data_IF_994065340191
#
_entry.id   IF_994065340191
#
_cell.length_a   1.000
_cell.length_b   1.000
_cell.length_c   1.000
_cell.angle_alpha   90.00
_cell.angle_beta   90.00
_cell.angle_gamma   90.00
#
_symmetry.space_group_name_H-M   'P 1'
#
loop_
_entity.id
_entity.type
_entity.pdbx_description
1 polymer ?
#
# COMPACT_ATOMS: atom_id res chain seq x y z
N UNK A 1 -29.46 24.53 22.13
CA UNK A 1 -28.80 24.95 21.61
C UNK A 1 -27.50 25.37 21.50
N UNK A 2 -26.39 24.24 22.06
CA UNK A 2 -25.39 24.77 22.16
C UNK A 2 -24.39 24.27 21.25
N UNK A 3 -23.80 25.72 20.25
CA UNK A 3 -22.70 25.38 19.59
C UNK A 3 -21.49 24.76 20.13
N UNK A 4 -21.08 23.58 19.19
CA UNK A 4 -19.84 23.05 19.32
C UNK A 4 -19.10 23.84 18.14
N UNK A 5 -18.36 25.10 18.36
CA UNK A 5 -17.15 25.56 17.87
C UNK A 5 -15.89 24.24 17.37
N UNK A 6 -16.23 24.04 16.20
CA UNK A 6 -15.16 23.29 16.12
C UNK A 6 -13.81 23.91 15.65
N UNK A 7 -12.67 23.50 16.54
CA UNK A 7 -11.64 24.03 16.68
C UNK A 7 -11.02 24.00 15.26
N UNK A 8 -10.81 25.74 14.60
CA UNK A 8 -9.95 26.27 13.70
C UNK A 8 -8.62 25.33 13.47
N UNK A 9 -8.69 24.36 12.56
CA UNK A 9 -6.77 23.99 12.73
C UNK A 9 -6.05 24.63 12.79
N UNK A 10 -5.27 25.64 13.31
CA UNK A 10 -4.39 26.65 13.45
C UNK A 10 -3.09 26.30 12.67
N UNK A 11 -2.44 24.79 12.63
CA UNK A 11 -1.70 24.56 11.69
C UNK A 11 -1.51 23.74 10.46
N UNK A 12 -1.54 24.41 9.20
CA UNK A 12 -1.68 23.48 8.11
C UNK A 12 -0.56 22.65 7.66
N UNK A 13 -0.92 21.58 6.85
CA UNK A 13 -0.35 20.90 6.59
C UNK A 13 1.01 21.21 5.75
N UNK A 14 1.96 20.38 6.08
CA UNK A 14 3.40 21.35 5.22
C UNK A 14 3.94 22.56 5.97
N UNK A 15 3.58 22.57 6.82
CA UNK A 15 4.07 23.71 7.82
C UNK A 15 3.62 25.06 7.61
N UNK A 16 4.13 26.26 8.56
CA UNK A 16 3.39 27.62 8.63
C UNK A 16 4.16 28.15 7.49
N UNK A 17 5.18 27.78 6.78
CA UNK A 17 5.58 28.72 5.92
C UNK A 17 5.11 28.50 4.52
N UNK A 18 4.82 30.19 3.86
CA UNK A 18 3.31 30.15 3.08
C UNK A 18 4.28 29.68 1.72
N UNK A 19 5.28 29.74 1.44
CA UNK A 19 6.13 29.64 -0.09
C UNK A 19 7.12 28.82 -0.18
N UNK A 20 6.69 27.65 0.93
CA UNK A 20 7.51 25.87 1.27
C UNK A 20 6.54 25.30 1.70
N UNK A 21 6.48 24.26 1.15
CA UNK A 21 6.05 22.24 1.67
C UNK A 21 7.03 21.50 2.44
N UNK A 22 6.57 21.94 3.43
CA UNK A 22 7.73 20.68 4.43
C UNK A 22 7.06 19.51 4.24
N UNK A 23 7.33 18.22 3.89
CA UNK A 23 6.61 16.70 3.89
C UNK A 23 7.05 16.63 5.15
N UNK A 24 7.71 16.99 6.27
CA UNK A 24 7.81 16.41 7.75
C UNK A 24 6.61 16.88 8.33
N UNK A 25 6.54 18.07 8.18
CA UNK A 25 5.04 18.45 8.93
C UNK A 25 3.61 17.87 8.43
N UNK A 26 3.61 16.57 8.11
CA UNK A 26 2.49 16.30 7.52
C UNK A 26 1.88 14.92 8.36
N UNK A 27 0.63 14.15 8.00
CA UNK A 27 0.59 12.93 8.63
C UNK A 27 0.13 11.95 7.48
N UNK A 28 1.13 10.75 7.39
CA UNK A 28 0.89 9.52 6.47
C UNK A 28 0.54 8.24 6.94
N UNK A 29 -0.41 7.87 6.32
CA UNK A 29 -0.70 6.60 6.40
C UNK A 29 0.82 5.62 6.24
N UNK A 30 0.77 4.83 7.65
CA UNK A 30 2.03 3.98 7.33
C UNK A 30 1.61 2.04 7.37
N UNK A 31 0.23 2.09 7.49
CA UNK A 31 -0.48 0.55 7.17
C UNK A 31 -1.81 0.90 7.74
N UNK A 32 -2.56 -0.41 6.70
CA UNK A 32 -3.83 -0.68 7.12
C UNK A 32 -3.94 -1.60 8.40
N UNK A 33 -4.66 -0.87 9.47
CA UNK A 33 -4.64 -1.54 10.90
C UNK A 33 -4.99 -3.38 10.83
N UNK A 34 -6.08 -3.51 9.89
CA UNK A 34 -6.14 -4.73 9.37
C UNK A 34 -4.72 -6.08 9.09
N UNK A 35 -3.84 -5.50 8.82
CA UNK A 35 -3.28 -6.37 8.40
C UNK A 35 -1.96 -6.01 9.70
N UNK A 36 -2.29 -5.40 10.40
CA UNK A 36 -0.92 -5.64 11.93
C UNK A 36 -1.56 -6.12 12.66
N UNK A 37 -0.72 -7.35 13.39
CA UNK A 37 -0.52 -8.32 14.78
C UNK A 37 -0.72 -7.03 15.82
N UNK A 38 -1.45 -7.37 16.48
CA UNK A 38 -1.40 -7.26 18.04
C UNK A 38 -0.33 -7.50 18.61
N UNK A 39 0.03 -8.83 18.79
CA UNK A 39 0.49 -9.56 20.07
C UNK A 39 2.68 -9.55 19.04
N UNK A 40 2.65 -8.66 18.08
CA UNK A 40 4.28 -8.77 17.68
C UNK A 40 4.57 -7.24 17.17
N UNK A 41 5.25 -6.71 17.05
CA UNK A 41 5.92 -5.35 16.54
C UNK A 41 6.18 -5.60 15.03
N UNK A 42 5.97 -4.66 14.06
CA UNK A 42 5.69 -4.34 12.81
C UNK A 42 6.82 -3.51 12.32
N UNK A 43 8.12 -3.63 11.66
CA UNK A 43 8.81 -2.90 11.13
C UNK A 43 8.15 -1.86 9.77
N UNK A 44 8.67 -0.32 9.99
CA UNK A 44 8.11 0.39 8.28
C UNK A 44 9.15 1.69 8.19
N UNK A 45 9.27 2.41 7.14
CA UNK A 45 10.35 3.48 6.90
C UNK A 45 9.01 4.21 6.38
N UNK A 46 9.27 5.75 7.10
CA UNK A 46 9.03 6.75 6.73
C UNK A 46 9.73 7.96 6.22
N UNK A 47 9.90 8.46 5.48
CA UNK A 47 10.63 9.68 5.14
C UNK A 47 12.56 9.40 5.55
N UNK A 48 12.75 7.86 4.87
CA UNK A 48 14.18 7.83 5.49
C UNK A 48 13.95 7.18 6.40
N UNK A 49 13.32 7.57 7.96
CA UNK A 49 13.43 6.98 9.25
C UNK A 49 12.77 5.49 9.32
N UNK A 50 13.57 4.86 9.88
CA UNK A 50 13.00 3.46 11.11
C UNK A 50 12.41 3.57 11.94
N UNK A 51 11.28 2.83 11.77
CA UNK A 51 9.90 3.36 12.68
C UNK A 51 9.55 1.57 12.81
N UNK A 52 9.08 1.65 14.39
CA UNK A 52 8.38 0.46 15.14
C UNK A 52 6.98 0.65 15.50
N UNK A 53 5.89 0.14 14.57
CA UNK A 53 4.24 0.14 15.19
C UNK A 53 4.06 -1.45 15.84
N UNK A 54 3.67 -0.79 17.08
CA UNK A 54 2.90 -1.64 17.68
C UNK A 54 2.02 -1.50 19.09
N UNK A 55 1.47 -2.80 19.37
CA UNK A 55 0.03 -2.35 19.57
C UNK A 55 0.06 -1.98 21.56
N UNK A 56 0.42 -0.67 22.21
CA UNK A 56 0.11 -0.72 23.77
C UNK A 56 -1.23 -1.15 23.78
N UNK A 57 -1.22 -1.63 25.34
CA UNK A 57 -2.25 -3.29 25.68
C UNK A 57 -2.46 -2.34 26.54
N UNK A 58 -1.52 -1.66 26.98
CA UNK A 58 -2.41 -0.58 28.52
C UNK A 58 -3.43 0.68 28.26
N UNK A 59 -3.10 1.20 26.78
CA UNK A 59 -3.86 2.39 26.30
C UNK A 59 -4.54 1.94 25.22
N UNK A 60 -4.76 0.34 24.65
CA UNK A 60 -5.42 0.29 23.89
C UNK A 60 -5.02 0.94 22.44
N UNK A 61 -4.40 1.14 22.27
CA UNK A 61 -4.11 1.81 21.08
C UNK A 61 -2.47 1.54 20.35
N UNK A 62 -2.16 2.01 18.82
CA UNK A 62 -1.25 1.80 17.83
C UNK A 62 -0.35 2.89 18.60
N UNK A 63 1.03 2.34 18.67
CA UNK A 63 2.13 3.19 19.07
C UNK A 63 3.05 2.99 17.42
N UNK A 64 3.92 4.07 17.78
CA UNK A 64 4.88 4.09 16.93
C UNK A 64 6.18 5.03 17.43
N UNK A 65 7.15 4.14 17.57
CA UNK A 65 8.31 4.68 17.53
C UNK A 65 9.41 5.12 16.63
N UNK A 66 10.77 5.31 16.90
CA UNK A 66 12.13 5.58 16.28
C UNK A 66 12.31 3.82 16.40
N UNK A 67 12.58 3.28 15.58
CA UNK A 67 13.09 1.56 15.50
C UNK A 67 14.37 1.90 16.01
N UNK A 68 14.55 2.16 17.28
CA UNK A 68 16.14 1.78 17.70
C UNK A 68 16.17 2.32 19.10
N UNK A 69 16.52 1.28 19.96
CA UNK A 69 16.81 1.15 21.48
C UNK A 69 17.65 2.22 21.62
N UNK A 70 17.49 3.16 22.44
CA UNK A 70 18.75 3.97 23.20
C UNK A 70 19.34 3.11 24.11
N UNK A 71 19.36 1.87 24.57
CA UNK A 71 20.44 1.52 25.22
C UNK A 71 21.98 1.38 23.79
N UNK A 72 21.40 0.49 22.87
CA UNK A 72 22.86 -0.04 21.94
C UNK A 72 21.64 -0.29 20.89
N UNK A 73 21.00 0.78 20.11
CA UNK A 73 20.48 1.10 19.00
C UNK A 73 19.96 -0.34 18.47
N UNK A 74 19.54 -1.38 19.15
CA UNK A 74 18.58 -2.35 18.95
C UNK A 74 17.60 -2.36 18.23
N UNK A 75 17.38 -2.87 16.94
CA UNK A 75 15.98 -2.46 16.28
C UNK A 75 14.95 -2.80 17.65
N UNK A 76 14.03 -2.26 17.43
CA UNK A 76 12.42 -2.23 18.57
C UNK A 76 11.60 -3.16 18.02
N UNK A 77 11.54 -3.50 16.27
CA UNK A 77 10.92 -4.22 15.75
C UNK A 77 11.11 -5.65 15.99
N UNK A 78 12.56 -6.22 16.00
CA UNK A 78 12.92 -7.32 16.47
C UNK A 78 12.69 -7.79 18.00
N UNK A 79 11.61 -6.89 18.15
CA UNK A 79 11.67 -7.29 20.24
C UNK A 79 9.80 -7.75 19.86
N UNK A 80 9.11 -7.99 21.55
CA UNK A 80 7.84 -8.05 21.42
C UNK A 80 7.06 -6.93 22.74
N UNK A 81 5.66 -7.22 22.01
CA UNK A 81 5.08 -6.84 23.50
C UNK A 81 4.97 -7.60 24.24
N UNK A 82 5.45 -7.39 25.78
CA UNK A 82 5.76 -8.29 26.53
C UNK A 82 4.24 -8.14 27.52
N UNK A 83 4.27 -9.25 28.57
CA UNK A 83 3.31 -9.57 29.75
C UNK A 83 2.75 -7.92 30.36
N UNK A 84 3.47 -7.02 30.58
CA UNK A 84 3.35 -5.82 31.23
C UNK A 84 2.30 -5.01 30.08
N UNK A 85 2.50 -5.27 28.61
CA UNK A 85 1.91 -4.38 27.67
C UNK A 85 2.60 -3.61 27.09
N UNK A 86 4.22 -3.50 27.59
CA UNK A 86 5.12 -2.82 26.97
C UNK A 86 5.70 -3.29 26.15
N UNK A 87 6.59 -2.42 25.40
CA UNK A 87 7.10 -2.33 24.00
C UNK A 87 8.54 -2.97 24.45
N UNK A 88 9.50 -4.39 24.76
CA UNK A 88 10.77 -4.86 25.03
C UNK A 88 11.35 -5.10 24.00
N UNK A 89 12.59 -4.65 24.31
CA UNK A 89 13.66 -5.07 23.38
C UNK A 89 14.08 -5.94 23.43
N UNK A 90 14.63 -6.64 22.50
CA UNK A 90 14.79 -8.30 22.10
C UNK A 90 16.25 -8.22 22.96
N UNK A 91 17.10 -7.28 23.04
CA UNK A 91 18.57 -7.35 23.04
C UNK A 91 18.96 -7.77 25.00
N UNK A 92 18.32 -6.48 25.47
CA UNK A 92 18.28 -6.62 27.19
C UNK A 92 17.56 -6.47 27.51
N UNK A 93 16.20 -6.68 27.41
CA UNK A 93 14.88 -6.45 27.90
C UNK A 93 14.87 -5.39 28.31
N UNK A 94 15.10 -4.24 28.07
CA UNK A 94 14.41 -2.72 28.40
C UNK A 94 13.16 -2.50 27.72
N UNK A 95 12.29 -2.20 28.68
CA UNK A 95 10.94 -1.74 28.13
C UNK A 95 10.63 -0.26 28.08
N UNK A 96 9.38 -0.23 27.11
CA UNK A 96 8.68 1.23 26.78
C UNK A 96 7.62 1.21 27.11
N UNK A 97 6.91 2.35 27.73
CA UNK A 97 5.17 2.48 27.41
C UNK A 97 5.02 3.43 26.28
N UNK A 98 3.84 3.52 25.55
CA UNK A 98 3.01 4.36 24.66
C UNK A 98 3.78 5.21 23.90
N UNK A 99 4.27 6.05 25.45
CA UNK A 99 4.80 7.55 25.41
C UNK A 99 6.03 7.32 25.31
N UNK A 100 7.08 6.33 24.75
CA UNK A 100 8.19 6.33 24.86
C UNK A 100 9.38 6.59 25.91
N UNK A 101 8.55 6.61 27.37
CA UNK A 101 9.27 6.31 28.82
C UNK A 101 9.94 4.89 28.65
N UNK A 102 11.20 4.67 29.40
CA UNK A 102 12.03 3.48 29.65
C UNK A 102 11.19 3.41 31.36
N UNK A 103 10.21 2.15 31.14
CA UNK A 103 9.37 1.63 32.46
C UNK A 103 10.51 0.65 33.13
N UNK A 104 11.18 -0.25 32.37
CA UNK A 104 11.72 -1.25 32.90
C UNK A 104 13.41 -1.51 32.17
N UNK A 105 14.45 -1.42 33.31
CA UNK A 105 16.08 -2.05 33.20
C UNK A 105 16.26 -3.39 33.85
N UNK A 106 16.34 -4.20 33.34
CA UNK A 106 16.10 -5.72 34.00
C UNK A 106 17.80 -6.05 34.81
N UNK A 107 18.81 -4.68 34.01
CA UNK A 107 19.95 -4.80 34.54
C UNK A 107 20.37 -4.08 35.90
N UNK A 108 19.26 -3.42 35.92
CA UNK A 108 19.52 -1.99 37.08
C UNK A 108 19.26 -3.08 38.76
N UNK A 109 20.33 -2.51 39.45
CA UNK A 109 19.92 -2.73 40.95
C UNK A 109 19.01 -2.22 41.44
N UNK A 110 18.24 -3.02 42.48
CA UNK A 110 17.66 -2.27 43.29
C UNK A 110 17.88 -1.07 43.94
N UNK A 111 16.57 0.17 43.88
CA UNK A 111 17.19 1.06 44.59
C UNK A 111 17.42 2.41 43.52
N UNK A 112 18.10 1.55 42.68
CA UNK A 112 18.18 2.84 41.66
C UNK A 112 17.39 3.12 40.49
N UNK A 113 17.38 4.36 39.59
CA UNK A 113 16.56 5.31 38.96
C UNK A 113 16.86 5.40 37.58
N UNK A 114 17.37 4.49 36.76
CA UNK A 114 18.33 4.91 35.51
C UNK A 114 17.02 5.16 34.17
N UNK A 115 16.45 4.28 34.60
CA UNK A 115 14.76 4.29 33.67
C UNK A 115 14.39 5.89 33.74
N UNK A 116 14.40 6.35 34.32
CA UNK A 116 14.20 8.65 34.60
C UNK A 116 14.69 8.89 34.01
N UNK A 117 16.41 8.64 33.36
CA UNK A 117 16.79 9.55 32.47
C UNK A 117 15.88 9.92 31.34
N UNK A 118 16.00 10.89 30.69
CA UNK A 118 15.21 11.01 29.69
C UNK A 118 16.50 10.42 28.23
N UNK A 119 17.25 9.72 28.55
CA UNK A 119 18.65 9.03 28.02
C UNK A 119 18.24 7.91 27.50
N UNK A 120 17.50 7.27 28.32
CA UNK A 120 16.83 6.24 28.42
C UNK A 120 15.49 6.27 27.57
N UNK A 121 14.60 7.21 26.99
CA UNK A 121 13.29 7.25 26.49
C UNK A 121 13.79 7.18 25.23
N UNK A 122 12.72 6.19 23.93
CA UNK A 122 12.78 6.13 23.18
C UNK A 122 12.03 7.55 21.83
N UNK A 123 12.60 7.95 21.13
CA UNK A 123 11.74 8.85 20.59
C UNK A 123 10.14 8.74 19.92
N UNK A 124 9.30 8.99 20.57
CA UNK A 124 7.58 8.44 20.29
C UNK A 124 7.38 9.38 18.77
N UNK A 125 6.29 8.59 18.14
CA UNK A 125 5.42 9.57 16.71
C UNK A 125 4.18 9.98 17.21
N UNK A 126 3.88 10.93 17.08
CA UNK A 126 2.24 10.89 16.70
C UNK A 126 1.48 10.02 15.95
N UNK A 127 0.19 9.13 16.76
CA UNK A 127 -0.73 8.35 15.88
C UNK A 127 -1.79 8.45 15.92
N UNK A 128 -2.70 8.16 14.78
CA UNK A 128 -3.95 8.09 14.88
C UNK A 128 -4.40 7.45 13.52
N UNK A 129 -6.09 6.74 14.15
CA UNK A 129 -6.47 5.91 13.33
C UNK A 129 -7.65 6.59 12.63
N UNK A 130 -7.79 6.54 11.23
CA UNK A 130 -8.76 6.88 10.51
C UNK A 130 -8.88 6.29 9.43
N UNK A 131 -10.42 6.34 8.86
CA UNK A 131 -10.58 5.48 7.70
C UNK A 131 -10.01 4.08 7.50
N UNK A 132 -9.78 3.09 8.59
CA UNK A 132 -9.11 1.92 8.48
C UNK A 132 -7.87 2.05 8.47
N UNK A 133 -6.77 3.10 8.28
CA UNK A 133 -5.83 3.24 8.28
C UNK A 133 -5.03 4.02 9.72
N UNK A 134 -3.17 4.00 9.85
CA UNK A 134 -2.62 3.70 10.68
C UNK A 134 -2.11 4.88 10.23
N UNK A 135 -2.16 6.41 10.59
CA UNK A 135 -1.35 7.66 10.24
C UNK A 135 -0.07 7.63 11.25
N UNK A 136 0.45 8.13 11.01
CA UNK A 136 1.74 8.82 11.96
C UNK A 136 2.46 10.17 11.45
N UNK A 137 2.05 11.24 12.21
CA UNK A 137 2.99 12.48 11.90
C UNK A 137 4.39 12.49 12.02
N UNK A 138 4.92 12.72 10.84
CA UNK A 138 6.57 12.93 10.19
C UNK A 138 7.07 14.15 11.05
N UNK A 139 6.76 14.75 11.75
CA UNK A 139 6.83 16.42 11.53
C UNK A 139 7.34 16.39 13.59
N UNK A 140 7.01 17.53 14.01
CA UNK A 140 7.07 17.89 15.44
C UNK A 140 5.53 17.24 16.15
N UNK A 141 5.31 16.49 17.20
CA UNK A 141 3.91 15.79 17.75
C UNK A 141 3.60 16.49 18.33
N UNK A 142 3.68 17.81 18.66
CA UNK A 142 3.33 19.39 19.09
C UNK A 142 2.26 19.84 18.27
N UNK A 143 2.48 19.77 16.97
CA UNK A 143 1.87 19.92 15.63
C UNK A 143 0.54 18.95 15.40
N UNK A 144 1.12 17.99 15.51
CA UNK A 144 -0.12 16.58 14.88
C UNK A 144 -1.87 17.09 15.76
N UNK A 145 -1.72 17.54 17.03
CA UNK A 145 -3.11 17.77 16.98
C UNK A 145 -4.04 18.56 16.29
N UNK A 146 -2.86 19.93 16.14
CA UNK A 146 -3.43 20.98 15.36
C UNK A 146 -3.77 20.82 13.20
N UNK A 147 -3.08 19.89 13.13
CA UNK A 147 -3.05 19.51 11.51
C UNK A 147 -3.97 18.26 11.46
N UNK A 148 -4.57 18.63 10.02
CA UNK A 148 -5.73 17.79 9.54
C UNK A 148 -4.99 16.08 8.96
N UNK A 149 -5.57 15.01 9.85
CA UNK A 149 -5.53 14.02 8.68
C UNK A 149 -5.85 14.18 7.63
N UNK A 150 -5.58 13.69 6.44
CA UNK A 150 -6.17 13.79 4.71
C UNK A 150 -6.60 12.44 5.02
N UNK A 151 -7.84 12.74 4.79
CA UNK A 151 -8.91 11.96 4.75
C UNK A 151 -9.59 12.00 3.18
N UNK A 152 -10.49 10.86 2.92
CA UNK A 152 -11.24 10.97 1.57
C UNK A 152 -12.93 11.60 2.25
N UNK A 153 -13.26 12.55 2.25
CA UNK A 153 -14.24 13.45 2.56
C UNK A 153 -15.52 12.75 2.15
N UNK A 154 -15.97 12.14 1.12
CA UNK A 154 -17.12 11.39 0.60
C UNK A 154 -16.79 9.62 1.53
N UNK A 155 -15.83 9.53 2.23
CA UNK A 155 -15.70 8.35 2.96
C UNK A 155 -16.54 8.83 4.35
N UNK A 156 -15.63 9.84 4.41
CA UNK A 156 -16.59 10.02 6.35
C UNK A 156 -17.53 10.59 6.29
N UNK A 157 -18.13 11.01 5.11
CA UNK A 157 -19.38 11.71 5.20
C UNK A 157 -20.59 10.37 5.17
N UNK A 158 -20.43 9.01 4.81
CA UNK A 158 -20.75 8.07 5.19
C UNK A 158 -20.30 6.86 4.69
N UNK A 159 -19.69 6.67 6.31
CA UNK A 159 -18.79 5.43 6.48
C UNK A 159 -19.52 3.97 6.04
N UNK A 160 -20.21 4.04 6.56
CA UNK A 160 -21.42 2.40 6.20
C UNK A 160 -21.56 2.60 5.05
N UNK A 161 -21.83 3.69 3.93
CA UNK A 161 -22.50 3.49 2.48
C UNK A 161 -21.78 2.39 1.32
N UNK A 162 -20.12 2.63 1.77
CA UNK A 162 -19.06 2.24 0.85
C UNK A 162 -18.61 0.41 1.32
N UNK A 163 -18.40 -0.02 -0.40
CA UNK A 163 -17.09 -1.15 -0.19
C UNK A 163 -15.98 -0.70 -0.73
N UNK A 164 -15.33 -1.29 0.20
CA UNK A 164 -13.98 -0.88 -0.23
C UNK A 164 -13.04 -2.27 -0.90
N UNK A 165 -12.17 -2.56 -1.83
CA UNK A 165 -11.10 -2.90 -2.24
C UNK A 165 -10.12 -2.29 -1.55
N UNK A 166 -8.89 -2.47 -0.75
CA UNK A 166 -8.08 -1.97 -0.53
C UNK A 166 -6.97 -3.02 -0.91
N UNK A 167 -5.82 -2.28 -1.15
CA UNK A 167 -4.59 -3.38 -1.12
C UNK A 167 -3.59 -1.97 -0.96
N UNK A 168 -2.18 -2.25 -1.14
CA UNK A 168 -1.05 -1.66 -0.81
C UNK A 168 0.40 -1.89 -1.30
N UNK A 169 1.07 -1.37 -1.74
CA UNK A 169 2.67 -1.85 -2.41
C UNK A 169 3.54 -1.10 -1.92
N UNK A 170 4.83 -1.39 -1.58
CA UNK A 170 6.26 -1.02 -2.10
C UNK A 170 6.60 -0.91 -3.39
N UNK A 171 6.53 0.67 -4.31
CA UNK A 171 7.20 0.72 -5.40
C UNK A 171 8.21 1.24 -5.45
N UNK A 172 9.25 0.81 -6.60
CA UNK A 172 10.89 1.43 -5.78
C UNK A 172 11.23 2.49 -7.21
N UNK A 173 10.32 3.41 -7.06
CA UNK A 173 9.88 4.72 -7.48
C UNK A 173 9.56 5.81 -6.31
N UNK A 174 9.85 7.19 -6.53
CA UNK A 174 9.54 8.24 -5.78
C UNK A 174 7.69 8.29 -5.40
N UNK A 175 7.41 9.01 -4.44
CA UNK A 175 5.76 9.02 -4.27
C UNK A 175 5.50 10.22 -5.10
N UNK A 176 6.64 11.00 -5.62
CA UNK A 176 5.96 11.79 -6.47
C UNK A 176 5.80 11.44 -7.73
N UNK A 177 6.32 10.48 -8.45
CA UNK A 177 6.51 9.75 -9.52
C UNK A 177 5.25 9.19 -9.39
N UNK A 178 5.01 8.12 -8.72
CA UNK A 178 3.33 7.39 -8.54
C UNK A 178 2.12 8.68 -8.26
N UNK A 179 2.22 9.64 -7.65
CA UNK A 179 1.20 10.44 -7.73
C UNK A 179 0.95 11.31 -9.11
N UNK A 180 2.11 11.71 -10.19
CA UNK A 180 1.92 12.48 -11.38
C UNK A 180 1.35 10.96 -12.65
N UNK A 181 1.41 9.86 -12.04
CA UNK A 181 1.10 8.71 -13.06
C UNK A 181 -0.22 8.17 -12.73
N UNK A 182 -0.89 8.51 -11.47
CA UNK A 182 -2.40 8.16 -10.96
C UNK A 182 -2.81 9.45 -11.17
N UNK A 183 -2.23 10.76 -11.34
CA UNK A 183 -3.00 12.04 -12.21
C UNK A 183 -3.72 11.81 -13.30
N UNK A 184 -2.59 11.33 -14.51
CA UNK A 184 -2.37 11.35 -15.92
C UNK A 184 -3.53 9.63 -16.03
N UNK A 185 -4.70 10.59 -16.55
CA UNK A 185 -5.69 8.78 -16.86
C UNK A 185 -5.86 8.68 -18.13
N UNK A 186 -4.34 9.67 -19.31
CA UNK A 186 -4.69 9.09 -20.71
C UNK A 186 -3.97 7.65 -20.89
N UNK A 187 -2.81 7.29 -19.88
CA UNK A 187 -2.35 6.07 -20.06
C UNK A 187 -3.14 4.97 -19.79
N UNK A 188 -4.37 4.86 -19.27
CA UNK A 188 -4.98 3.61 -18.83
C UNK A 188 -5.53 2.74 -19.95
N UNK A 189 -5.65 3.48 -21.21
CA UNK A 189 -6.12 2.11 -22.22
C UNK A 189 -4.94 1.71 -22.98
N UNK A 190 -3.83 2.18 -22.89
CA UNK A 190 -2.73 1.92 -23.24
C UNK A 190 -2.10 0.84 -22.39
N UNK A 191 -1.38 1.08 -21.17
CA UNK A 191 -0.50 0.96 -19.93
C UNK A 191 -1.07 -0.67 -19.47
N UNK A 192 -2.74 -0.35 -19.58
CA UNK A 192 -3.74 -1.31 -18.81
C UNK A 192 -4.50 -1.93 -19.56
N UNK A 193 -3.70 -1.92 -20.99
CA UNK A 193 -5.01 -2.89 -21.93
C UNK A 193 -4.60 -4.35 -21.93
N UNK A 194 -5.75 -4.87 -21.81
CA UNK A 194 -6.27 -6.25 -21.56
C UNK A 194 -6.70 -6.39 -19.91
N UNK A 195 -6.46 -6.10 -19.11
CA UNK A 195 -6.73 -5.33 -17.79
C UNK A 195 -8.41 -4.69 -17.78
N UNK A 196 -7.79 -3.42 -17.05
CA UNK A 196 -8.49 -2.31 -16.88
C UNK A 196 -8.82 -1.32 -18.00
N UNK A 197 -7.84 -1.23 -18.72
CA UNK A 197 -8.26 -0.33 -20.38
C UNK A 197 -8.20 -1.47 -21.45
N UNK A 198 -8.81 -0.37 -22.41
CA UNK A 198 -9.08 -0.68 -23.47
C UNK A 198 -8.52 0.26 -24.35
N UNK A 199 -7.59 0.05 -25.61
CA UNK A 199 -6.57 1.15 -26.50
C UNK A 199 -7.86 1.60 -27.43
N UNK A 200 -8.58 0.70 -27.62
CA UNK A 200 -9.94 1.18 -28.59
C UNK A 200 -10.89 2.84 -27.92
N UNK A 201 -10.83 2.93 -26.47
CA UNK A 201 -11.68 4.01 -25.94
C UNK A 201 -10.48 5.14 -25.97
N UNK A 202 -9.74 4.74 -26.34
CA UNK A 202 -8.56 6.35 -26.30
C UNK A 202 -9.76 7.20 -26.80
N UNK A 203 -9.56 8.33 -26.53
CA UNK A 203 -9.69 9.74 -26.59
C UNK A 203 -9.35 11.27 -26.17
N UNK A 204 -9.39 12.02 -26.93
CA UNK A 204 -8.91 13.45 -26.69
C UNK A 204 -9.57 13.48 -24.73
N UNK A 205 -8.61 13.89 -24.27
CA UNK A 205 -8.70 13.79 -22.22
C UNK A 205 -8.51 15.76 -22.56
N UNK A 206 -9.77 16.00 -21.89
CA UNK A 206 -9.74 17.59 -22.09
C UNK A 206 -9.98 17.94 -20.48
N UNK A 207 -8.85 18.29 -19.73
CA UNK A 207 -9.26 18.39 -18.18
C UNK A 207 -9.34 20.00 -17.84
N UNK A 208 -9.81 19.96 -16.95
CA UNK A 208 -9.96 21.64 -16.17
C UNK A 208 -9.47 21.62 -14.99
N UNK A 209 -8.18 22.87 -14.60
CA UNK A 209 -8.27 22.89 -13.15
C UNK A 209 -9.87 23.82 -12.54
N UNK A 210 -10.00 23.55 -11.66
CA UNK A 210 -11.27 24.28 -11.01
C UNK A 210 -10.52 24.96 -9.56
N UNK A 211 -9.33 24.41 -8.75
CA UNK A 211 -8.90 25.49 -7.65
C UNK A 211 -7.72 24.46 -7.66
N UNK A 212 -6.46 25.38 -7.22
CA UNK A 212 -5.44 25.15 -6.71
C UNK A 212 -4.65 26.07 -5.79
N UNK A 213 -4.24 25.67 -4.67
CA UNK A 213 -3.25 26.36 -3.93
C UNK A 213 -2.53 25.41 -3.10
N UNK A 214 -1.73 26.03 -2.15
CA UNK A 214 -0.56 24.95 -1.26
C UNK A 214 -1.07 23.68 -0.78
N UNK A 215 -2.40 23.76 -0.48
CA UNK A 215 -2.78 22.73 0.13
C UNK A 215 -3.17 21.58 -0.73
N UNK A 216 -3.30 21.50 -2.26
CA UNK A 216 -3.23 20.99 -3.56
C UNK A 216 -4.05 21.57 -4.48
N UNK A 217 -4.76 20.94 -5.20
CA UNK A 217 -5.53 21.80 -6.06
C UNK A 217 -6.54 20.44 -6.50
N UNK A 218 -7.89 20.92 -7.13
CA UNK A 218 -9.07 20.00 -7.89
C UNK A 218 -9.17 20.66 -9.45
N UNK A 219 -9.87 19.20 -9.78
CA UNK A 219 -10.20 19.24 -11.38
C UNK A 219 -11.32 18.44 -11.73
N UNK A 220 -11.26 18.67 -13.16
CA UNK A 220 -12.80 17.93 -13.86
C UNK A 220 -12.03 17.64 -15.06
N UNK A 221 -12.60 16.20 -15.17
CA UNK A 221 -12.98 15.76 -16.64
C UNK A 221 -14.15 15.81 -17.29
N UNK A 222 -15.12 16.73 -17.88
CA UNK A 222 -16.37 17.14 -18.17
C UNK A 222 -17.27 15.74 -19.02
N UNK A 223 -16.38 15.51 -20.01
CA UNK A 223 -15.94 13.70 -20.93
C UNK A 223 -16.43 13.04 -19.94
N UNK A 224 -15.23 12.66 -18.92
CA UNK A 224 -15.12 11.60 -18.30
C UNK A 224 -14.16 10.40 -19.23
N UNK A 225 -14.29 9.53 -18.42
CA UNK A 225 -13.78 8.06 -19.31
C UNK A 225 -14.17 7.34 -20.32
N UNK A 226 -14.12 6.52 -21.00
CA UNK A 226 -15.09 5.86 -21.77
C UNK A 226 -15.68 6.56 -22.73
N UNK A 227 -15.62 8.01 -23.52
CA UNK A 227 -16.46 9.10 -24.36
C UNK A 227 -17.46 9.01 -23.51
N UNK A 228 -17.23 9.58 -22.41
CA UNK A 228 -19.18 10.04 -21.77
C UNK A 228 -19.64 8.81 -20.79
N UNK A 229 -19.14 7.31 -21.26
CA UNK A 229 -20.10 6.31 -21.07
C UNK A 229 -20.24 6.21 -19.33
N UNK A 230 -19.32 6.69 -18.50
CA UNK A 230 -18.89 6.53 -17.29
C UNK A 230 -19.12 7.86 -16.87
N UNK A 231 -20.01 8.78 -17.22
CA UNK A 231 -19.66 10.48 -16.71
C UNK A 231 -18.96 10.94 -16.47
N UNK A 232 -18.91 12.46 -15.80
CA UNK A 232 -18.06 13.42 -15.28
C UNK A 232 -17.15 12.81 -14.53
N UNK A 233 -15.87 13.29 -14.43
CA UNK A 233 -14.75 12.60 -13.71
C UNK A 233 -14.60 14.09 -12.55
N UNK A 234 -14.49 14.05 -11.29
CA UNK A 234 -13.57 14.92 -10.31
C UNK A 234 -12.26 14.28 -9.45
N UNK A 235 -11.75 15.20 -9.81
CA UNK A 235 -9.89 14.84 -9.59
C UNK A 235 -9.50 15.95 -8.21
N UNK A 236 -9.27 15.07 -7.21
CA UNK A 236 -9.07 15.85 -5.97
C UNK A 236 -7.39 15.56 -5.87
N UNK A 237 -6.61 16.44 -5.34
CA UNK A 237 -5.13 16.00 -4.92
C UNK A 237 -5.07 16.64 -3.83
N UNK A 238 -4.59 15.89 -2.66
CA UNK A 238 -4.28 16.65 -1.05
C UNK A 238 -2.91 16.74 -1.06
N UNK A 239 -2.43 17.67 -0.65
CA UNK A 239 -0.76 17.66 -0.56
C UNK A 239 -0.52 17.09 0.48
N UNK A 240 0.86 16.59 0.56
CA UNK A 240 1.50 15.99 -0.71
C UNK A 240 1.48 14.97 -1.14
N UNK A 241 0.49 14.11 -0.96
CA UNK A 241 0.24 12.82 -1.27
C UNK A 241 -0.98 11.94 -1.17
N UNK A 242 -2.03 12.31 -1.31
CA UNK A 242 -3.34 12.05 -1.53
C UNK A 242 -4.14 12.40 -2.78
N UNK A 243 -4.40 11.54 -3.61
CA UNK A 243 -5.39 12.12 -4.52
C UNK A 243 -6.53 11.26 -4.87
N UNK A 244 -7.57 11.72 -5.10
CA UNK A 244 -8.77 10.19 -5.70
C UNK A 244 -9.28 11.00 -7.15
N UNK A 245 -9.98 10.10 -7.83
CA UNK A 245 -10.79 10.37 -8.65
C UNK A 245 -11.98 9.87 -8.15
N UNK A 246 -13.08 10.83 -8.53
CA UNK A 246 -14.63 10.39 -7.79
C UNK A 246 -15.23 10.26 -9.31
N UNK A 247 -15.98 9.49 -9.71
CA UNK A 247 -17.18 9.24 -10.79
C UNK A 247 -18.33 8.65 -10.65
N UNK A 248 -19.73 8.96 -11.16
CA UNK A 248 -20.93 8.71 -10.54
C UNK A 248 -21.29 8.18 -12.53
N UNK A 249 -21.46 6.96 -12.09
CA UNK A 249 -22.25 6.55 -13.51
C UNK A 249 -23.29 5.58 -13.53
N UNK A 250 -24.21 6.01 -14.73
CA UNK A 250 -25.73 5.47 -14.25
C UNK A 250 -25.38 3.72 -14.10
N UNK A 251 -24.21 2.82 -14.47
CA UNK A 251 -24.56 1.78 -15.19
C UNK A 251 -24.08 1.22 -13.89
N UNK A 252 -22.48 1.81 -13.13
CA UNK A 252 -22.01 1.24 -11.87
C UNK A 252 -22.13 1.84 -10.86
N UNK A 253 -22.57 3.04 -10.78
CA UNK A 253 -23.09 4.02 -9.02
C UNK A 253 -21.63 4.69 -9.17
N UNK A 254 -21.57 4.85 -7.96
CA UNK A 254 -19.97 5.98 -7.62
C UNK A 254 -19.18 5.24 -7.02
N UNK A 255 -18.04 5.40 -7.59
CA UNK A 255 -16.74 4.90 -7.51
C UNK A 255 -15.53 5.78 -7.46
N UNK A 256 -14.83 5.56 -6.11
CA UNK A 256 -13.47 6.27 -6.44
C UNK A 256 -12.18 5.16 -6.73
N UNK A 257 -11.49 5.99 -6.99
CA UNK A 257 -9.82 5.78 -7.15
C UNK A 257 -9.38 6.44 -6.33
N UNK A 258 -8.53 5.98 -5.36
CA UNK A 258 -7.78 6.27 -3.96
C UNK A 258 -6.47 6.18 -3.96
N UNK A 259 -6.01 6.99 -3.98
CA UNK A 259 -3.83 6.59 -3.98
C UNK A 259 -3.57 7.32 -2.52
N UNK A 260 -2.94 7.01 -1.90
CA UNK A 260 -1.56 7.45 -1.03
C UNK A 260 -0.28 7.01 -1.28
N UNK A 261 0.37 7.69 -1.45
CA UNK A 261 1.75 8.03 -1.73
C UNK A 261 2.68 8.20 -0.85
N UNK A 262 2.70 6.96 0.50
CA UNK A 262 3.79 7.33 1.05
C UNK A 262 5.30 7.14 0.99
N UNK A 263 6.14 8.12 1.59
CA UNK A 263 7.60 7.96 1.03
C UNK A 263 8.40 7.10 1.80
N UNK A 264 8.90 6.41 1.35
CA UNK A 264 9.93 5.55 2.33
C UNK A 264 11.18 5.87 2.17
N UNK A 265 11.75 5.70 0.93
CA UNK A 265 13.32 6.67 0.66
C UNK A 265 13.24 7.24 -0.68
N UNK A 266 14.24 7.66 -0.67
CA UNK A 266 14.72 8.54 -2.43
C UNK A 266 14.48 7.37 -3.52
N UNK A 267 13.66 7.23 -4.32
CA UNK A 267 13.13 6.39 -4.98
C UNK A 267 12.30 4.91 -4.70
N UNK A 268 11.72 5.05 -3.40
CA UNK A 268 11.15 3.94 -3.04
C UNK A 268 10.24 4.52 -1.96
N UNK A 269 8.52 3.91 -2.12
CA UNK A 269 7.54 4.86 -1.67
C UNK A 269 6.48 3.52 -1.32
N UNK A 270 5.33 3.53 -0.33
CA UNK A 270 4.17 2.90 -0.38
C UNK A 270 2.90 3.35 -0.84
N UNK A 271 2.34 2.92 -1.67
CA UNK A 271 1.28 3.10 -2.53
C UNK A 271 0.53 2.51 -1.40
N UNK A 272 -0.73 2.92 -1.05
CA UNK A 272 -2.08 2.69 -0.13
C UNK A 272 -3.43 2.82 -1.65
N UNK A 273 -3.78 2.32 -2.26
CA UNK A 273 -5.07 1.85 -3.14
C UNK A 273 -5.85 1.84 -2.99
N UNK A 274 -7.21 2.51 -2.61
CA UNK A 274 -8.26 2.11 -2.02
C UNK A 274 -9.28 2.22 -3.25
N UNK A 275 -10.46 1.43 -3.35
CA UNK A 275 -11.11 1.48 -4.58
C UNK A 275 -12.83 1.24 -3.81
N UNK A 276 -13.27 2.45 -3.14
CA UNK A 276 -14.61 2.33 -2.42
C UNK A 276 -15.48 2.44 -3.90
N UNK A 277 -16.84 1.66 -3.60
CA UNK A 277 -17.82 1.34 -4.19
C UNK A 277 -19.32 1.50 -3.51
N UNK A 278 -20.35 2.04 -4.41
CA UNK A 278 -21.45 2.84 -3.87
C UNK A 278 -22.82 2.31 -5.51
N UNK A 279 -22.36 1.01 -5.23
CA UNK A 279 -23.21 0.24 -6.89
C UNK A 279 -24.68 0.64 -6.13
N UNK A 280 -24.86 1.20 -7.66
CA UNK A 280 -26.81 1.21 -8.15
C UNK A 280 -27.41 -0.41 -7.84
N UNK A 281 -26.92 -1.37 -7.64
CA UNK A 281 -27.68 -2.72 -7.24
C UNK A 281 -27.04 -3.69 -6.18
N UNK A 282 -27.52 -4.77 -5.82
CA UNK A 282 -27.03 -5.50 -4.75
C UNK A 282 -26.19 -6.19 -5.16
N UNK A 283 -26.53 -7.12 -6.15
CA UNK A 283 -25.50 -8.21 -7.29
C UNK A 283 -23.77 -7.66 -7.09
N UNK A 284 -23.28 -6.72 -7.28
CA UNK A 284 -21.77 -6.63 -7.68
C UNK A 284 -21.06 -6.67 -5.79
N UNK A 285 -22.27 -5.94 -5.27
CA UNK A 285 -21.72 -6.01 -3.87
C UNK A 285 -21.97 -7.23 -3.01
N UNK A 286 -22.47 -8.34 -3.54
CA UNK A 286 -22.11 -9.45 -3.08
C UNK A 286 -21.14 -10.43 -3.46
N UNK A 287 -20.88 -10.19 -4.38
CA UNK A 287 -19.80 -11.34 -5.47
C UNK A 287 -18.15 -10.61 -4.82
N UNK A 288 -18.10 -9.45 -4.62
CA UNK A 288 -17.06 -8.79 -4.14
C UNK A 288 -16.93 -9.36 -2.32
N UNK A 289 -18.12 -9.50 -1.70
CA UNK A 289 -18.59 -9.73 -0.74
C UNK A 289 -17.58 -11.07 0.13
N UNK A 290 -18.30 -12.17 -1.09
CA UNK A 290 -17.79 -13.61 -0.99
C UNK A 290 -16.30 -14.09 -1.74
N UNK A 291 -15.89 -12.83 -2.41
CA UNK A 291 -14.23 -13.19 -3.12
C UNK A 291 -13.12 -13.11 -2.31
N UNK A 292 -12.16 -13.33 -2.23
CA UNK A 292 -11.18 -13.71 -0.84
C UNK A 292 -10.75 -12.48 -0.96
N UNK A 293 -10.46 -11.47 0.15
CA UNK A 293 -9.29 -10.21 -0.39
C UNK A 293 -8.05 -10.45 -1.38
N UNK A 294 -7.64 -11.79 -0.67
CA UNK A 294 -6.25 -12.22 -1.60
C UNK A 294 -6.15 -11.93 -3.32
N UNK A 295 -7.32 -12.88 -3.42
CA UNK A 295 -7.67 -12.91 -5.05
C UNK A 295 -7.60 -11.81 -5.79
N UNK A 296 -8.69 -10.88 -4.95
CA UNK A 296 -8.42 -9.13 -5.62
C UNK A 296 -7.10 -8.90 -5.48
N UNK A 297 -6.57 -9.06 -4.57
CA UNK A 297 -4.76 -8.05 -4.38
C UNK A 297 -3.86 -8.48 -5.50
N UNK A 298 -4.31 -10.14 -5.83
CA UNK A 298 -3.08 -10.71 -6.96
C UNK A 298 -3.52 -9.96 -8.15
N UNK A 299 -4.95 -9.86 -8.60
CA UNK A 299 -4.97 -8.40 -9.86
C UNK A 299 -4.68 -7.61 -9.79
N UNK A 300 -4.59 -6.87 -8.17
CA UNK A 300 -4.77 -4.97 -8.23
C UNK A 300 -3.06 -5.15 -8.17
N UNK A 301 -2.13 -5.80 -7.95
CA UNK A 301 -0.82 -6.22 -7.94
C UNK A 301 -0.38 -6.04 -9.73
N UNK A 302 -1.14 -7.07 -10.10
CA UNK A 302 -0.87 -6.87 -11.83
C UNK A 302 -1.25 -5.65 -12.42
N UNK A 303 -2.01 -4.76 -12.02
CA UNK A 303 -2.70 -3.69 -12.74
C UNK A 303 -1.05 -2.95 -12.22
N UNK A 304 -0.84 -2.69 -11.21
CA UNK A 304 0.54 -1.82 -10.80
C UNK A 304 1.47 -2.24 -10.98
N UNK A 305 1.99 -3.54 -11.48
CA UNK A 305 2.73 -4.06 -12.44
C UNK A 305 3.15 -3.39 -13.46
N UNK A 306 2.22 -3.52 -14.47
CA UNK A 306 1.65 -3.28 -15.72
C UNK A 306 2.51 -1.50 -16.04
N UNK A 307 2.43 -0.69 -14.60
CA UNK A 307 3.28 0.92 -14.70
C UNK A 307 4.89 0.78 -14.23
N UNK A 308 5.13 -0.39 -13.59
CA UNK A 308 5.94 -0.08 -12.40
C UNK A 308 7.43 0.02 -13.02
N UNK A 309 7.75 -0.99 -13.72
CA UNK A 309 8.83 -1.01 -15.04
C UNK A 309 9.38 0.50 -15.46
N UNK A 310 8.52 1.13 -15.86
CA UNK A 310 8.87 1.94 -17.42
C UNK A 310 8.94 3.39 -16.26
N UNK A 311 7.75 3.49 -15.10
CA UNK A 311 7.82 4.82 -14.04
C UNK A 311 8.93 4.57 -13.42
N UNK A 312 9.85 3.13 -13.14
CA UNK A 312 11.03 3.29 -12.45
C UNK A 312 12.08 3.93 -13.18
N UNK A 313 12.39 3.45 -15.02
CA UNK A 313 13.39 4.16 -16.09
C UNK A 313 12.87 5.71 -16.30
N UNK A 314 11.70 5.99 -15.90
CA UNK A 314 11.14 7.82 -16.31
C UNK A 314 11.62 8.83 -15.02
N UNK A 315 12.13 8.12 -13.78
CA UNK A 315 12.08 9.55 -12.54
C UNK A 315 13.60 8.78 -13.06
N UNK A 316 14.67 8.04 -13.51
CA UNK A 316 15.79 8.23 -13.49
C UNK A 316 16.18 9.12 -14.36
N UNK A 317 15.08 8.75 -15.84
CA UNK A 317 15.70 9.59 -17.08
C UNK A 317 15.62 10.98 -16.48
N UNK A 318 14.70 11.30 -15.59
CA UNK A 318 14.36 12.63 -15.16
C UNK A 318 15.38 13.29 -14.60
N UNK A 319 15.91 12.21 -13.46
CA UNK A 319 17.03 12.52 -12.49
C UNK A 319 18.38 13.13 -13.39
N UNK A 320 18.92 12.39 -14.21
CA UNK A 320 19.81 12.14 -15.98
C UNK A 320 19.62 13.71 -16.29
N UNK A 321 18.31 14.06 -16.71
CA UNK A 321 18.16 15.67 -16.92
C UNK A 321 17.97 16.65 -16.06
N UNK A 322 18.35 16.49 -15.10
CA UNK A 322 18.60 17.77 -14.30
C UNK A 322 17.16 17.82 -13.27
N UNK A 323 16.61 16.55 -12.71
CA UNK A 323 15.55 16.77 -11.59
C UNK A 323 13.87 17.29 -12.10
N UNK A 324 13.54 17.37 -10.95
CA UNK A 324 12.28 18.24 -10.68
C UNK A 324 12.62 19.53 -11.57
N UNK A 325 13.38 20.38 -11.31
CA UNK A 325 13.70 22.25 -11.88
C UNK A 325 13.94 22.02 -13.17
N UNK A 326 14.36 20.82 -13.77
CA UNK A 326 14.45 20.76 -15.15
C UNK A 326 13.24 19.76 -15.77
N UNK A 327 12.06 19.23 -15.46
CA UNK A 327 11.05 19.04 -15.88
C UNK A 327 10.43 19.19 -16.84
N UNK A 328 10.32 20.39 -17.24
CA UNK A 328 9.78 21.27 -18.33
C UNK A 328 10.60 20.99 -19.63
N UNK A 329 12.01 20.74 -19.43
CA UNK A 329 12.79 20.75 -20.55
C UNK A 329 12.76 18.94 -20.90
N UNK A 330 13.09 18.31 -20.05
CA UNK A 330 13.08 16.66 -19.90
C UNK A 330 11.34 16.28 -20.12
N UNK A 331 10.45 16.98 -20.25
CA UNK A 331 9.03 16.21 -20.48
C UNK A 331 8.56 17.16 -21.25
N UNK A 332 8.24 16.82 -22.74
CA UNK A 332 6.93 17.63 -23.58
C UNK A 332 5.57 17.23 -23.34
N UNK A 333 4.83 17.86 -22.65
CA UNK A 333 3.50 17.85 -22.10
C UNK A 333 2.54 18.83 -23.20
N UNK A 334 2.35 18.42 -24.52
CA UNK A 334 1.53 19.09 -25.45
C UNK A 334 0.16 19.43 -25.15
N UNK A 335 -0.69 18.97 -24.29
CA UNK A 335 -2.20 18.64 -24.29
C UNK A 335 -2.88 18.80 -23.03
N UNK A 336 -4.22 18.53 -23.37
CA UNK A 336 -5.04 19.18 -22.00
C UNK A 336 -4.93 17.86 -21.13
N UNK A 337 -4.60 16.16 -21.66
CA UNK A 337 -4.85 15.01 -20.90
C UNK A 337 -3.71 15.72 -19.61
N UNK A 338 -2.39 16.53 -20.48
CA UNK A 338 -1.50 16.64 -19.38
C UNK A 338 -1.64 17.68 -18.08
N UNK A 339 -2.85 18.02 -18.20
CA UNK A 339 -3.01 19.75 -17.01
C UNK A 339 -2.73 18.80 -15.98
N UNK A 340 -3.12 17.95 -15.31
CA UNK A 340 -2.46 17.70 -13.42
C UNK A 340 -1.55 17.19 -13.38
N UNK A 341 -0.30 16.90 -14.66
CA UNK A 341 0.42 16.51 -14.24
C UNK A 341 1.56 17.96 -14.70
N UNK A 342 1.07 18.78 -14.95
CA UNK A 342 1.86 20.24 -15.23
C UNK A 342 1.06 20.80 -13.66
N UNK A 343 0.15 20.95 -13.50
CA UNK A 343 -0.14 21.39 -11.92
C UNK A 343 0.22 20.78 -11.03
N UNK A 344 0.54 19.09 -10.58
CA UNK A 344 1.23 19.19 -9.56
C UNK A 344 2.80 19.11 -10.03
N UNK A 345 3.73 19.58 -10.75
CA UNK A 345 4.92 19.82 -11.25
C UNK A 345 5.00 21.34 -10.93
N UNK A 346 3.56 21.71 -11.24
CA UNK A 346 3.84 23.95 -11.02
C UNK A 346 3.97 24.25 -9.42
N UNK A 347 3.09 23.11 -8.75
CA UNK A 347 3.04 23.47 -7.54
C UNK A 347 4.37 22.49 -6.05
N UNK A 348 4.84 21.63 -7.02
CA UNK A 348 6.10 20.92 -6.31
C UNK A 348 7.22 22.36 -6.61
N UNK A 349 7.44 22.97 -7.46
CA UNK A 349 8.55 23.81 -7.72
C UNK A 349 8.28 25.60 -7.29
N UNK A 350 6.96 25.79 -7.15
CA UNK A 350 6.31 26.98 -6.36
C UNK A 350 6.47 26.79 -4.97
N UNK A 351 5.94 25.39 -4.00
CA UNK A 351 6.28 25.42 -3.05
C UNK A 351 7.54 24.64 -2.24
N UNK A 352 8.81 24.30 -3.41
CA UNK A 352 9.87 23.79 -3.06
C UNK A 352 9.79 22.45 -2.54
N UNK A 353 8.55 21.78 -2.81
CA UNK A 353 7.75 20.35 -2.17
C UNK A 353 8.26 19.03 -2.88
N UNK A 354 9.63 18.87 -3.32
CA UNK A 354 10.48 17.93 -3.25
C UNK A 354 10.70 17.06 -1.89
N UNK A 355 10.27 15.96 -2.04
CA UNK A 355 10.45 14.99 -0.41
C UNK A 355 11.91 14.86 -0.38
N UNK A 356 12.61 14.36 -1.32
CA UNK A 356 14.18 13.95 -0.39
C UNK A 356 14.99 15.40 -1.41
N UNK A 357 15.45 16.04 -1.56
CA UNK A 357 16.01 17.35 -1.80
C UNK A 357 17.51 16.75 -2.00
N UNK A 358 18.11 16.76 -3.14
CA UNK A 358 19.51 16.60 -3.22
C UNK A 358 20.09 15.18 -2.84
N UNK A 359 19.16 14.35 -2.46
CA UNK A 359 19.30 13.16 -2.46
C UNK A 359 19.38 12.35 -3.57
N UNK A 360 19.95 11.54 -4.35
CA UNK A 360 20.61 10.26 -5.63
C UNK A 360 19.56 9.22 -5.74
N UNK A 361 19.12 9.12 -6.79
CA UNK A 361 18.71 7.78 -6.37
C UNK A 361 19.35 6.74 -6.29
N UNK A 362 18.80 5.48 -5.38
CA UNK A 362 19.72 4.09 -5.16
C UNK A 362 20.45 3.56 -6.94
N UNK A 363 21.26 2.65 -6.58
CA UNK A 363 21.60 1.99 -7.87
C UNK A 363 20.37 1.40 -8.67
N UNK A 364 20.65 1.40 -10.39
CA UNK A 364 19.55 0.44 -11.01
C UNK A 364 19.02 -1.09 -10.66
N UNK A 365 18.40 -1.59 -10.12
CA UNK A 365 17.52 -2.83 -9.72
C UNK A 365 17.58 -3.74 -11.44
N UNK A 366 17.68 -4.90 -10.94
CA UNK A 366 17.43 -5.87 -12.26
C UNK A 366 15.16 -6.28 -12.63
N UNK A 367 15.12 -6.17 -13.59
CA UNK A 367 13.82 -6.13 -13.58
C UNK A 367 13.06 -7.34 -13.30
N UNK A 368 13.19 -8.63 -12.45
CA UNK A 368 13.16 -9.38 -11.52
C UNK A 368 12.94 -9.27 -10.21
N UNK A 369 13.49 -7.94 -9.71
CA UNK A 369 13.68 -7.39 -8.59
C UNK A 369 12.73 -6.75 -8.54
N UNK A 370 12.19 -5.67 -9.84
CA UNK A 370 11.25 -4.87 -9.69
C UNK A 370 9.95 -5.58 -9.43
N UNK A 371 9.45 -6.55 -9.74
CA UNK A 371 8.38 -7.78 -9.77
C UNK A 371 8.40 -8.47 -8.47
N UNK A 372 9.15 -8.29 -7.77
CA UNK A 372 9.33 -8.71 -6.56
C UNK A 372 7.83 -8.44 -6.11
N UNK A 373 6.98 -9.17 -5.18
CA UNK A 373 5.84 -9.32 -4.48
C UNK A 373 5.75 -9.72 -3.28
N UNK A 374 6.72 -10.58 -2.77
CA UNK A 374 6.43 -11.19 -1.19
C UNK A 374 7.24 -10.27 -0.55
N UNK A 375 7.79 -9.36 -1.07
CA UNK A 375 8.89 -8.08 0.38
C UNK A 375 7.56 -7.35 0.13
N UNK A 376 7.29 -6.57 -1.07
CA UNK A 376 6.93 -5.27 -1.66
C UNK A 376 5.28 -5.50 -1.59
N UNK A 377 4.71 -6.97 -0.75
CA UNK A 377 3.46 -6.75 -0.27
C UNK A 377 2.91 -8.54 0.35
N UNK A 378 3.20 -9.07 -0.30
CA UNK A 378 2.65 -10.38 0.55
C UNK A 378 2.90 -10.42 2.11
N UNK A 379 4.49 -10.57 2.19
CA UNK A 379 4.95 -10.50 4.19
C UNK A 379 3.83 -9.81 4.90
N UNK A 380 3.74 -8.64 3.94
CA UNK A 380 3.15 -8.09 5.20
C UNK A 380 1.51 -7.37 5.40
N UNK A 381 0.94 -7.92 4.11
CA UNK A 381 -0.48 -8.22 4.18
C UNK A 381 -1.34 -9.58 4.94
N UNK A 382 -2.20 -9.49 6.30
CA UNK A 382 -2.36 -10.24 6.73
C UNK A 382 -3.34 -11.85 5.85
N UNK A 383 -3.99 -11.01 4.72
CA UNK A 383 -5.07 -11.80 4.01
C UNK A 383 -3.83 -12.62 2.89
N UNK A 384 -3.14 -11.54 2.03
CA UNK A 384 -1.84 -12.85 1.69
C UNK A 384 -1.42 -13.40 1.72
N UNK A 385 -0.64 -13.37 3.22
CA UNK A 385 0.66 -14.28 3.99
C UNK A 385 -0.54 -15.46 4.70
N UNK A 386 -1.90 -15.43 4.85
CA UNK A 386 -2.07 -16.35 5.29
C UNK A 386 -2.87 -17.19 4.56
N UNK A 387 -3.13 -16.77 3.29
CA UNK A 387 -3.62 -17.18 2.15
C UNK A 387 -2.65 -18.28 1.80
N UNK A 388 -1.23 -17.59 1.30
CA UNK A 388 0.26 -18.50 1.42
C UNK A 388 0.51 -19.56 2.17
N UNK A 389 0.02 -19.41 3.63
CA UNK A 389 0.19 -20.40 4.29
C UNK A 389 -0.75 -20.95 4.67
N UNK A 390 -1.53 -21.58 4.40
CA UNK A 390 -2.47 -22.09 3.93
C UNK A 390 -2.66 -23.20 2.63
N UNK A 391 -2.23 -22.25 1.71
CA UNK A 391 -1.68 -22.66 0.37
C UNK A 391 -0.65 -23.59 0.06
N UNK A 392 0.47 -23.29 1.06
CA UNK A 392 2.10 -24.37 1.41
C UNK A 392 1.00 -25.14 2.29
N UNK A 393 -0.05 -25.41 2.89
CA UNK A 393 -0.28 -26.51 4.09
C UNK A 393 -1.37 -27.61 3.18
N UNK A 394 -2.03 -26.79 2.20
CA UNK A 394 -2.74 -28.17 1.37
C UNK A 394 -1.91 -28.37 0.27
N UNK A 395 -0.47 -27.67 -0.19
CA UNK A 395 0.24 -28.08 -1.14
C UNK A 395 0.92 -29.21 -0.23
N UNK A 396 1.45 -29.29 1.05
CA UNK A 396 2.05 -30.58 1.37
C UNK A 396 1.01 -31.37 2.06
N UNK A 397 -0.22 -31.49 2.36
CA UNK A 397 -0.92 -32.39 2.03
C UNK A 397 -1.01 -33.07 0.67
N UNK A 398 -1.47 -32.54 0.01
CA UNK A 398 -1.82 -33.06 -1.71
C UNK A 398 -0.34 -33.62 -1.84
N UNK A 399 0.80 -33.33 -1.93
CA UNK A 399 1.89 -34.18 -1.60
C UNK A 399 1.93 -35.35 -1.33
N UNK A 400 1.64 -35.14 0.24
CA UNK A 400 1.80 -36.50 1.12
C UNK A 400 0.98 -37.57 0.94
N UNK A 401 -0.47 -37.26 0.08
CA UNK A 401 -1.70 -37.98 -0.38
C UNK A 401 -0.77 -38.39 -1.62
N UNK A 402 -0.61 -38.01 -2.57
CA UNK A 402 0.12 -38.60 -4.39
C UNK A 402 1.24 -39.43 -3.46
N UNK A 403 2.47 -39.47 -3.09
CA UNK A 403 2.97 -40.17 -2.99
C UNK A 403 2.81 -41.33 -2.02
N UNK A 404 1.82 -41.36 -0.93
CA UNK A 404 1.29 -42.63 -0.46
C UNK A 404 0.27 -43.21 -1.28
N UNK A 405 -0.20 -42.47 -2.17
CA UNK A 405 -1.23 -43.70 -3.44
C UNK A 405 -0.18 -44.02 -4.21
N UNK A 406 0.57 -43.14 -4.59
CA UNK A 406 1.72 -43.77 -5.68
C UNK A 406 2.27 -45.23 -5.24
N UNK A 407 2.52 -44.92 -4.05
CA UNK A 407 3.60 -46.00 -3.44
C UNK A 407 2.07 -47.19 -3.12
N UNK A 408 1.47 -47.13 -2.59
CA UNK A 408 0.63 -48.17 -1.92
C UNK A 408 -0.21 -48.83 -2.98
N UNK A 409 -0.73 -48.06 -3.96
CA UNK A 409 -1.71 -48.44 -4.73
C UNK A 409 -0.91 -49.64 -5.86
N UNK A 410 0.14 -49.56 -6.53
CA UNK A 410 0.87 -51.09 -7.04
C UNK A 410 1.14 -51.93 -6.14
N UNK A 411 1.47 -51.86 -4.63
CA UNK A 411 1.54 -52.73 -3.79
C UNK A 411 -0.26 -53.75 -3.14
N UNK A 412 -0.78 -52.51 -3.55
CA UNK A 412 -2.41 -53.26 -3.37
C UNK A 412 -2.99 -54.01 -4.19
N UNK A 413 -2.88 -53.08 -5.36
CA UNK A 413 -3.03 -54.51 -6.48
C UNK A 413 -2.72 -55.72 -7.13
N UNK A 414 -1.60 -56.14 -6.08
CA UNK A 414 -1.01 -57.25 -6.18
C UNK A 414 -1.46 -58.50 -5.28
N UNK A 415 -2.34 -57.29 -4.27
CA UNK A 415 -2.96 -58.54 -2.98
C UNK A 415 -4.52 -58.46 -3.56
N UNK A 416 -5.27 -57.46 -4.54
CA UNK A 416 -6.87 -57.55 -4.51
C UNK A 416 -6.99 -58.50 -5.71
N UNK A 417 -8.01 -58.81 -5.91
CA UNK A 417 -8.72 -59.47 -6.45
C UNK A 417 -9.83 -58.70 -7.70
N UNK A 418 -10.14 -59.17 -8.83
CA UNK A 418 -10.42 -58.90 -9.72
C UNK A 418 -12.19 -57.88 -9.30
N UNK A 419 -12.69 -57.70 -8.24
CA UNK A 419 -13.22 -56.81 -7.78
C UNK A 419 -12.74 -55.91 -7.13
N UNK A 420 -11.70 -55.83 -6.67
CA UNK A 420 -10.77 -54.84 -5.72
C UNK A 420 -9.95 -53.69 -6.89
N UNK A 421 -10.19 -54.53 -7.61
CA UNK A 421 -9.32 -53.08 -9.25
C UNK A 421 -10.20 -52.09 -9.31
N UNK A 422 -11.74 -52.16 -9.42
CA UNK A 422 -11.91 -51.12 -9.67
C UNK A 422 -11.81 -49.59 -8.33
N UNK A 423 -11.54 -49.93 -7.13
CA UNK A 423 -11.27 -49.54 -6.01
C UNK A 423 -9.68 -48.91 -6.62
N UNK A 424 -8.65 -49.98 -6.97
CA UNK A 424 -7.29 -49.25 -7.31
C UNK A 424 -7.70 -48.25 -8.29
N UNK A 425 -8.81 -48.38 -9.65
CA UNK A 425 -8.66 -47.38 -10.27
C UNK A 425 -9.14 -46.31 -9.87
N UNK A 426 -9.86 -46.33 -9.28
CA UNK A 426 -11.05 -44.65 -8.28
C UNK A 426 -9.51 -44.32 -7.48
N UNK A 427 -9.05 -44.53 -6.97
CA UNK A 427 -7.50 -44.19 -6.06
C UNK A 427 -6.79 -43.30 -6.95
N UNK A 428 -6.48 -44.19 -7.82
CA UNK A 428 -5.28 -44.00 -8.96
C UNK A 428 -5.91 -42.91 -9.61
N UNK A 429 -7.31 -42.26 -10.04
CA UNK A 429 -7.72 -41.31 -10.16
C UNK A 429 -7.93 -40.23 -8.93
N UNK A 430 -7.60 -40.56 -8.15
CA UNK A 430 -7.72 -39.48 -6.66
C UNK A 430 -6.15 -39.37 -7.23
N UNK A 431 -5.31 -39.81 -6.35
CA UNK A 431 -4.07 -40.08 -6.92
C UNK A 431 -3.54 -38.72 -8.14
N UNK A 432 -3.96 -38.92 -9.22
CA UNK A 432 -3.74 -38.56 -10.21
C UNK A 432 -4.84 -36.91 -10.53
N UNK A 433 -5.80 -36.87 -9.72
CA UNK A 433 -6.45 -35.67 -9.52
C UNK A 433 -5.38 -34.61 -8.29
N UNK A 434 -5.04 -35.21 -7.35
CA UNK A 434 -4.42 -34.55 -6.16
C UNK A 434 -2.87 -34.60 -6.99
N UNK A 435 -1.95 -34.87 -7.63
CA UNK A 435 -1.13 -34.48 -8.20
C UNK A 435 -1.23 -32.97 -9.33
N UNK A 436 -2.36 -33.36 -10.06
CA UNK A 436 -2.96 -32.13 -10.59
C UNK A 436 -3.00 -31.03 -10.29
N UNK A 437 -4.06 -30.93 -9.22
CA UNK A 437 -4.03 -29.98 -8.12
C UNK A 437 -3.09 -29.56 -7.52
N UNK A 438 -2.06 -30.46 -7.21
CA UNK A 438 -0.73 -29.81 -6.39
C UNK A 438 -0.41 -29.20 -7.26
N UNK A 439 0.35 -29.30 -8.34
CA UNK A 439 0.91 -28.36 -9.70
C UNK A 439 0.02 -27.50 -9.89
N UNK A 440 -1.22 -26.96 -9.71
CA UNK A 440 -1.65 -26.38 -10.35
C UNK A 440 -1.69 -25.15 -9.28
N UNK A 441 -1.76 -25.40 -8.03
CA UNK A 441 -1.42 -24.34 -6.54
C UNK A 441 0.12 -24.46 -6.86
N UNK A 442 0.55 -24.62 -7.22
CA UNK A 442 2.34 -24.10 -7.49
C UNK A 442 2.58 -22.91 -8.16
N UNK A 443 1.91 -22.94 -9.30
CA UNK A 443 1.16 -21.89 -10.15
C UNK A 443 0.77 -20.67 -9.50
N UNK A 444 -0.30 -20.78 -8.61
CA UNK A 444 -1.09 -20.11 -7.73
C UNK A 444 0.00 -19.68 -6.85
N UNK A 445 0.83 -20.30 -6.29
CA UNK A 445 2.01 -19.98 -4.87
C UNK A 445 2.80 -19.18 -5.61
N UNK A 446 3.22 -19.16 -6.83
CA UNK A 446 4.47 -18.28 -7.61
C UNK A 446 3.74 -16.50 -7.73
N UNK A 447 2.59 -16.37 -7.77
CA UNK A 447 1.91 -15.49 -7.69
C UNK A 447 1.95 -14.63 -6.59
N UNK A 448 2.41 -14.85 -5.23
CA UNK A 448 2.28 -14.48 -4.32
C UNK A 448 3.71 -14.17 -4.12
N UNK A 449 5.24 -14.58 -4.65
CA UNK A 449 6.60 -14.21 -4.90
C UNK A 449 6.44 -13.13 -5.76
N UNK A 450 6.23 -13.23 -7.01
CA UNK A 450 6.78 -13.22 -8.63
C UNK A 450 5.89 -12.42 -9.34
N UNK A 451 5.91 -11.07 -9.56
CA UNK A 451 4.67 -10.60 -10.55
C UNK A 451 4.74 -11.65 -11.78
N UNK A 452 3.59 -11.02 -12.64
CA UNK A 452 3.76 -11.11 -13.77
C UNK A 452 4.92 -10.42 -14.88
N UNK A 453 5.22 -11.78 -15.88
CA UNK A 453 6.18 -11.10 -16.90
C UNK A 453 5.15 -10.43 -17.77
N UNK A 454 5.40 -9.01 -17.80
CA UNK A 454 4.82 -8.10 -19.26
C UNK A 454 4.96 -8.60 -19.89
N UNK A 455 3.97 -8.92 -20.76
CA UNK A 455 3.95 -9.24 -22.37
C UNK A 455 4.39 -8.04 -23.16
N UNK A 456 5.23 -7.91 -24.18
CA UNK A 456 5.32 -7.00 -24.84
C UNK A 456 3.90 -5.92 -25.37
N UNK A 457 3.98 -4.91 -24.11
CA UNK A 457 2.95 -3.97 -24.55
C UNK A 457 2.70 -3.55 -25.69
N UNK A 458 1.97 -3.89 -26.61
CA UNK A 458 1.30 -3.57 -28.17
C UNK A 458 1.26 -5.03 -28.85
N UNK A 459 1.65 -6.31 -28.53
CA UNK A 459 0.88 -7.25 -28.96
C UNK A 459 -0.31 -7.42 -29.18
N UNK A 460 -0.79 -6.93 -30.66
CA UNK A 460 -2.67 -6.75 -31.00
C UNK A 460 -2.87 -8.34 -31.33
N UNK A 461 -2.56 -9.62 -30.15
CA UNK A 461 -3.75 -10.73 -30.35
C UNK A 461 -3.40 -10.81 -28.68
N UNK A 462 -4.74 -11.25 -28.05
CA UNK A 462 -4.61 -12.16 -26.95
C UNK A 462 -3.92 -13.00 -27.05
N UNK A 463 -2.81 -13.79 -26.48
CA UNK A 463 -2.39 -14.95 -26.05
C UNK A 463 -3.34 -16.02 -25.73
#
# INVERSE_FOLDING_TARGET
MSGLTVPVSSHPAGGTELDRFDWREVWYPVHYVKDLAKNRPTPFTLLDRDLVIWWDKNQESWRVFEDKCPHRLAPLSEGRVNEAGQLECPYHGWSFSGAGNCEFIPQQPEGTRAETSRRACVTSFATTVRQGLLFVYAGDPNNAPNTKVPIIEPMEEDPDGWICLDTFRDLPYDALTLIENVLDSSHIPYTHHLTIGNRANAAPVELEVTHSDRQGFTGIWPEGPRRGTLGQQYTTFVAPALMWHDLTSKQFGRTLTVVYATPIRKGECRLFARFPFKFSSNLPKFFLKITPTWYSHLNQNGILEDDQIFLYFQERYLEESGGSENYARACYLPTKADLFVFELRSWVNQYNAEPFPGVPLPPRKPKEVLLERYHSHTKNCASCQGALINLNRIRTLLAVVTLFLGISLPLFSLLVDRSGLAIVAVLTGVALISAGLWWRLGELKKKFYIGRELLPRNTGKKG
#
